data_IF_785654595982
#
_entry.id   IF_785654595982
#
_cell.length_a   1.000
_cell.length_b   1.000
_cell.length_c   1.000
_cell.angle_alpha   90.00
_cell.angle_beta   90.00
_cell.angle_gamma   90.00
#
_symmetry.space_group_name_H-M   'P 1'
#
loop_
_entity.id
_entity.type
_entity.pdbx_description
1 polymer ?
#
# COMPACT_ATOMS: atom_id res chain seq x y z
N UNK A 1 -3.70 12.05 -18.85
CA UNK A 1 -4.84 11.18 -18.79
C UNK A 1 -3.75 9.79 -18.20
N UNK A 2 -3.72 9.31 -16.91
CA UNK A 2 -2.78 8.51 -16.15
C UNK A 2 -3.96 7.13 -16.26
N UNK A 3 -3.13 6.15 -17.00
CA UNK A 3 -3.57 4.65 -16.97
C UNK A 3 -3.36 3.70 -15.36
N UNK A 4 -2.26 4.23 -14.76
CA UNK A 4 -1.64 3.68 -13.55
C UNK A 4 -0.91 4.32 -12.57
N UNK A 5 -1.37 4.34 -11.68
CA UNK A 5 -0.99 5.32 -10.23
C UNK A 5 -0.75 4.39 -8.84
N UNK A 6 1.05 3.92 -9.15
CA UNK A 6 1.80 3.42 -8.08
C UNK A 6 2.38 4.08 -6.67
N UNK A 7 2.07 4.04 -5.96
CA UNK A 7 2.40 4.56 -4.38
C UNK A 7 2.56 3.97 -3.54
N UNK A 8 3.83 4.00 -2.77
CA UNK A 8 4.15 3.59 -1.74
C UNK A 8 2.94 3.38 -0.41
N UNK A 9 3.26 2.08 0.55
CA UNK A 9 2.46 2.00 1.48
C UNK A 9 2.87 1.67 2.37
N UNK A 10 2.71 2.93 3.90
CA UNK A 10 3.26 1.99 5.52
C UNK A 10 1.96 2.31 6.03
N UNK A 11 1.38 3.24 7.21
CA UNK A 11 0.63 3.35 7.48
C UNK A 11 -1.12 3.19 6.74
N UNK A 12 -0.53 3.51 5.01
CA UNK A 12 -1.80 3.67 3.96
C UNK A 12 -2.06 5.19 3.96
N UNK A 13 -1.51 6.69 4.63
CA UNK A 13 -2.22 7.55 4.79
C UNK A 13 -1.99 8.82 2.66
N UNK A 14 -0.69 8.15 2.71
CA UNK A 14 -0.59 8.31 1.37
C UNK A 14 -1.92 7.77 0.33
N UNK A 15 -1.29 6.68 0.26
CA UNK A 15 -2.35 5.95 -0.46
C UNK A 15 -3.98 6.55 -0.69
N UNK A 16 -4.39 5.97 0.42
CA UNK A 16 -5.84 6.49 1.06
C UNK A 16 -6.04 7.62 0.72
N UNK A 17 -5.26 9.18 0.67
CA UNK A 17 -5.29 10.66 0.36
C UNK A 17 -5.57 10.57 -1.59
N UNK A 18 -4.79 9.99 -2.09
CA UNK A 18 -4.19 10.07 -3.66
C UNK A 18 -5.50 9.53 -4.16
N UNK A 19 -6.14 8.10 -3.59
CA UNK A 19 -6.97 6.55 -4.14
C UNK A 19 -8.20 7.71 -3.99
N UNK A 20 -8.61 8.37 -3.17
CA UNK A 20 -10.19 9.01 -2.72
C UNK A 20 -10.24 10.13 -3.71
N UNK A 21 -9.05 10.88 -3.62
CA UNK A 21 -8.92 11.90 -5.21
C UNK A 21 -8.73 11.43 -6.48
N UNK A 22 -8.30 10.41 -6.79
CA UNK A 22 -8.74 10.19 -8.27
C UNK A 22 -9.45 9.44 -8.44
N UNK A 23 -10.35 8.85 -7.62
CA UNK A 23 -11.62 8.22 -7.64
C UNK A 23 -12.84 9.61 -8.08
N UNK A 24 -12.58 10.84 -7.30
CA UNK A 24 -13.14 11.88 -8.09
C UNK A 24 -13.22 12.19 -9.26
N UNK A 25 -11.78 12.38 -9.41
CA UNK A 25 -11.32 13.27 -10.52
C UNK A 25 -10.22 12.29 -11.79
N UNK A 26 -10.12 11.24 -11.80
CA UNK A 26 -9.60 10.36 -13.05
C UNK A 26 -10.63 8.83 -12.04
N UNK A 27 -11.52 8.35 -12.58
CA UNK A 27 -11.91 7.27 -12.42
C UNK A 27 -11.30 6.12 -12.77
N UNK A 28 -11.25 6.10 -14.10
CA UNK A 28 -10.36 5.22 -14.76
C UNK A 28 -8.88 5.09 -14.19
N UNK A 29 -8.44 5.81 -13.69
CA UNK A 29 -7.02 5.34 -13.44
C UNK A 29 -6.93 4.26 -12.34
N UNK A 30 -6.20 3.29 -12.26
CA UNK A 30 -5.65 2.65 -11.78
C UNK A 30 -4.85 2.40 -10.17
N UNK A 31 -5.63 2.31 -9.31
CA UNK A 31 -4.62 2.95 -7.69
C UNK A 31 -3.81 1.64 -7.78
N UNK A 32 -2.30 1.46 -7.56
CA UNK A 32 -1.60 0.12 -7.48
C UNK A 32 -0.94 0.55 -5.85
N UNK A 33 -1.01 -0.12 -4.97
CA UNK A 33 -0.14 -0.22 -3.68
C UNK A 33 0.92 -0.64 -3.75
N UNK A 34 1.99 0.12 -3.42
CA UNK A 34 2.56 -1.03 -3.01
C UNK A 34 3.30 -1.15 -1.44
N UNK A 35 4.30 -2.16 -0.92
CA UNK A 35 4.61 -2.94 0.30
C UNK A 35 5.70 -3.47 0.18
N UNK A 36 6.72 -3.24 1.21
CA UNK A 36 8.20 -4.47 0.97
C UNK A 36 7.43 -5.50 1.28
N UNK A 37 7.90 -6.40 0.78
CA UNK A 37 7.27 -8.31 0.92
C UNK A 37 7.39 -8.66 2.37
N UNK A 38 8.35 -7.75 3.36
CA UNK A 38 8.71 -8.24 4.62
C UNK A 38 7.76 -7.29 5.48
N UNK A 39 7.00 -6.40 5.03
CA UNK A 39 6.40 -5.20 5.77
C UNK A 39 4.69 -5.26 5.20
N UNK A 40 4.42 -6.22 4.16
CA UNK A 40 3.07 -5.87 3.51
C UNK A 40 1.94 -5.86 4.54
N UNK A 41 1.23 -5.10 5.41
CA UNK A 41 0.39 -5.11 6.54
C UNK A 41 -1.08 -4.70 5.25
N UNK A 42 -1.13 -3.50 4.35
CA UNK A 42 -2.44 -3.70 3.92
C UNK A 42 -2.66 -4.61 2.77
N UNK A 43 -1.69 -5.03 2.40
CA UNK A 43 -2.16 -6.34 1.64
C UNK A 43 -2.60 -7.71 2.19
N UNK A 44 -2.35 -7.99 3.46
CA UNK A 44 -3.04 -8.79 4.29
C UNK A 44 -3.95 -8.17 5.19
N UNK A 45 -4.10 -7.12 5.73
CA UNK A 45 -5.23 -7.03 5.90
C UNK A 45 -6.75 -6.80 5.01
N UNK A 46 -6.31 -5.90 3.69
CA UNK A 46 -7.47 -6.13 2.12
C UNK A 46 -7.63 -7.32 1.69
N UNK A 47 -6.73 -7.58 1.26
CA UNK A 47 -6.96 -8.93 0.31
C UNK A 47 -7.07 -10.13 0.78
N UNK A 48 -6.02 -10.48 1.87
CA UNK A 48 -5.89 -12.06 2.46
C UNK A 48 -7.07 -12.11 3.39
N UNK A 49 -7.28 -10.88 4.47
CA UNK A 49 -7.91 -11.57 5.35
C UNK A 49 -9.24 -10.17 5.97
N UNK A 50 -9.49 -9.46 4.51
CA UNK A 50 -10.53 -8.31 5.01
C UNK A 50 -10.80 -8.16 6.24
N UNK A 51 -10.18 -7.56 7.10
CA UNK A 51 -9.85 -7.41 8.43
C UNK A 51 -8.43 -6.86 8.72
N UNK A 52 -8.36 -5.41 9.46
CA UNK A 52 -7.11 -5.17 9.72
C UNK A 52 -6.41 -6.34 10.53
N UNK A 53 -5.10 -6.48 10.36
CA UNK A 53 -4.27 -7.42 10.58
C UNK A 53 -2.39 -6.87 11.54
N UNK A 54 -2.00 -7.28 12.18
CA UNK A 54 -0.95 -7.10 12.86
C UNK A 54 0.20 -8.26 12.51
N UNK A 55 1.34 -8.09 11.73
CA UNK A 55 1.73 -8.56 11.42
C UNK A 55 3.04 -8.81 12.73
N UNK A 56 3.33 -10.18 13.45
CA UNK A 56 4.04 -10.41 13.67
C UNK A 56 5.57 -10.21 14.04
N UNK A 57 5.65 -10.18 12.61
CA UNK A 57 7.01 -9.92 12.48
C UNK A 57 7.18 -8.68 11.19
N UNK A 58 8.50 -8.08 10.83
CA UNK A 58 8.37 -7.10 10.08
C UNK A 58 9.68 -6.45 9.55
N UNK A 59 10.37 -6.78 8.44
CA UNK A 59 11.50 -6.25 8.14
C UNK A 59 11.29 -4.95 8.25
N UNK A 60 13.11 -4.17 8.68
CA UNK A 60 12.77 -2.97 8.98
C UNK A 60 13.69 -2.45 8.05
N UNK A 61 14.41 -2.94 6.79
CA UNK A 61 15.42 -2.59 5.99
C UNK A 61 14.00 -1.29 4.81
N UNK A 62 13.31 -1.02 4.96
CA UNK A 62 12.24 0.52 4.32
C UNK A 62 11.49 1.07 5.47
N UNK A 63 12.60 1.40 6.32
CA UNK A 63 11.80 2.15 7.49
C UNK A 63 10.71 2.62 7.65
N UNK A 64 10.32 4.15 6.01
CA UNK A 64 9.12 4.69 6.00
C UNK A 64 7.82 3.89 5.55
N UNK A 65 8.17 2.64 5.23
CA UNK A 65 6.87 1.67 4.70
C UNK A 65 7.05 0.48 5.60
N UNK A 66 7.69 0.10 6.45
CA UNK A 66 7.90 -1.19 7.24
C UNK A 66 6.51 -0.88 8.54
N UNK A 67 5.67 -1.00 8.25
CA UNK A 67 4.28 -0.89 9.33
C UNK A 67 3.85 -1.83 9.29
N UNK A 68 3.69 -2.54 10.85
CA UNK A 68 3.48 -3.19 11.03
C UNK A 68 1.49 -3.69 11.14
N UNK A 69 1.01 -2.68 11.58
CA UNK A 69 -0.60 -2.51 11.67
C UNK A 69 -0.87 -0.97 10.92
N UNK A 70 -1.41 -1.52 9.83
CA UNK A 70 -2.32 -0.07 9.17
C UNK A 70 -3.26 0.70 10.11
N UNK A 71 -3.87 2.00 9.48
CA UNK A 71 -4.60 2.60 10.35
C UNK A 71 -6.13 1.86 10.16
N UNK A 72 -6.56 2.59 10.74
CA UNK A 72 -8.49 1.62 10.95
C UNK A 72 -9.12 2.68 9.68
N UNK A 73 -9.25 4.23 9.48
CA UNK A 73 -9.49 4.75 8.51
C UNK A 73 -8.39 4.77 6.93
N UNK A 74 -7.66 4.60 6.65
CA UNK A 74 -6.74 4.12 6.04
C UNK A 74 -6.99 2.82 5.52
N UNK A 75 -7.30 1.78 5.99
CA UNK A 75 -7.84 0.30 5.60
C UNK A 75 -9.06 0.54 5.22
N UNK A 76 -10.26 0.84 4.93
CA UNK A 76 -11.33 1.02 4.67
C UNK A 76 -11.10 1.86 3.61
N UNK A 77 -11.14 2.80 3.39
CA UNK A 77 -10.38 3.69 2.34
C UNK A 77 -9.22 2.93 1.06
N UNK A 78 -8.88 1.85 1.51
CA UNK A 78 -7.84 1.19 1.02
C UNK A 78 -8.75 -0.15 0.40
N UNK A 79 -9.62 -0.58 0.83
CA UNK A 79 -10.24 -1.69 0.42
C UNK A 79 -11.81 -1.10 -0.75
N UNK A 80 -11.60 0.29 -0.26
CA UNK A 80 -12.74 0.75 -1.34
C UNK A 80 -12.36 1.81 -2.39
N UNK A 81 -10.95 1.78 -2.46
CA UNK A 81 -10.55 2.75 -3.56
C UNK A 81 -9.13 2.19 -4.45
N UNK A 82 -8.40 1.08 -3.72
CA UNK A 82 -7.14 0.88 -4.14
C UNK A 82 -7.48 -0.22 -4.92
N UNK A 83 -6.76 -0.75 -6.20
CA UNK A 83 -7.42 -1.92 -7.28
C UNK A 83 -6.39 -2.65 -6.78
N UNK A 84 -5.46 -2.50 -6.64
CA UNK A 84 -4.36 -3.63 -6.40
C UNK A 84 -3.24 -3.40 -5.50
N UNK A 85 -2.38 -4.24 -5.49
CA UNK A 85 -1.54 -4.53 -4.42
C UNK A 85 -0.34 -5.37 -5.24
N UNK A 86 0.69 -4.46 -4.66
CA UNK A 86 2.36 -5.28 -5.01
C UNK A 86 3.32 -5.21 -3.83
N UNK A 87 3.82 -6.49 -3.82
CA UNK A 87 4.69 -6.68 -2.94
C UNK A 87 6.27 -6.75 -3.65
N UNK A 88 7.37 -5.86 -3.16
CA UNK A 88 8.75 -5.63 -3.52
C UNK A 88 9.48 -6.65 -2.73
N UNK A 89 10.48 -6.87 -2.74
CA UNK A 89 11.44 -7.50 -2.30
C UNK A 89 12.75 -5.89 -1.94
N UNK A 90 12.77 -6.33 -0.58
CA UNK A 90 13.34 -5.05 -0.06
C UNK A 90 15.30 -4.88 -0.94
N UNK A 91 15.61 -5.84 -1.37
CA UNK A 91 16.67 -5.38 -2.11
C UNK A 91 16.62 -5.31 -3.63
N UNK A 92 15.22 -5.54 -3.92
CA UNK A 92 15.16 -5.11 -5.31
C UNK A 92 15.18 -3.04 -4.91
N UNK A 93 14.66 -2.94 -3.63
CA UNK A 93 14.90 -1.26 -3.41
C UNK A 93 16.27 -0.89 -3.76
N UNK A 94 17.09 -1.78 -3.29
CA UNK A 94 18.33 -0.73 -3.55
C UNK A 94 18.66 -0.92 -5.15
N UNK A 95 18.93 -2.04 -5.69
CA UNK A 95 19.35 -2.21 -7.37
C UNK A 95 18.94 -0.91 -7.97
N UNK A 96 17.74 -0.39 -7.57
CA UNK A 96 16.71 0.72 -8.30
C UNK A 96 17.09 2.08 -7.88
N UNK A 97 17.76 2.24 -6.42
CA UNK A 97 18.46 3.41 -6.03
C UNK A 97 20.02 3.86 -6.43
N UNK A 98 20.04 2.92 -6.92
CA UNK A 98 22.08 3.16 -7.76
C UNK A 98 22.28 3.29 -9.09
#
# INVERSE_FOLDING_TARGET
NFDYLFAAIGGGGLISGISTYFHDYSPQTKIIGVEPAGASSMYESVVVNNKIVTLENIDKFVDGASVARVGDITFEIAKSFVHDYVQVDEGAVCSTIL
#
